data_IF_754964825379
#
_entry.id   IF_754964825379
#
_cell.length_a   1.000
_cell.length_b   1.000
_cell.length_c   1.000
_cell.angle_alpha   90.00
_cell.angle_beta   90.00
_cell.angle_gamma   90.00
#
_symmetry.space_group_name_H-M   'P 1'
#
loop_
_entity.id
_entity.type
_entity.pdbx_description
1 polymer ?
#
# COMPACT_ATOMS: atom_id res chain seq x y z
N UNK A 1 12.87 -3.65 5.74
CA UNK A 1 13.73 -2.86 6.58
C UNK A 1 14.45 -4.13 6.95
N UNK A 2 15.89 -3.41 6.89
CA UNK A 2 17.09 -4.32 7.32
C UNK A 2 16.46 -4.36 8.92
N UNK A 3 16.84 -5.60 9.44
CA UNK A 3 16.95 -5.42 11.10
C UNK A 3 18.44 -5.31 11.63
N UNK A 4 18.05 -4.11 12.12
CA UNK A 4 19.37 -3.20 12.56
C UNK A 4 19.58 -4.14 14.34
N UNK A 5 20.75 -4.97 13.92
CA UNK A 5 20.81 -5.78 14.84
C UNK A 5 21.04 -4.68 16.38
N UNK A 6 20.65 -5.03 17.55
CA UNK A 6 20.68 -5.02 18.63
C UNK A 6 22.20 -5.18 18.88
N UNK A 7 22.68 -3.80 18.76
CA UNK A 7 24.39 -3.70 19.30
C UNK A 7 24.24 -3.32 20.74
N UNK A 8 25.67 -3.72 21.45
CA UNK A 8 25.29 -3.45 22.81
C UNK A 8 25.02 -1.60 23.22
N UNK A 9 24.83 -1.07 22.48
CA UNK A 9 24.72 0.16 22.48
C UNK A 9 23.05 0.32 22.66
N UNK A 10 22.07 -0.18 22.28
CA UNK A 10 20.54 0.16 22.33
C UNK A 10 20.18 0.33 20.96
N UNK A 11 20.66 0.30 20.07
CA UNK A 11 20.02 0.13 18.05
C UNK A 11 19.55 2.16 18.30
N UNK A 12 18.70 1.56 17.48
CA UNK A 12 17.43 2.47 17.15
C UNK A 12 16.60 3.22 18.63
N UNK A 13 16.36 2.54 19.74
CA UNK A 13 16.03 2.61 20.73
C UNK A 13 16.50 3.86 21.37
N UNK A 14 17.68 4.18 20.97
CA UNK A 14 18.36 5.20 21.78
C UNK A 14 17.57 6.61 21.43
N UNK A 15 17.09 6.63 19.90
CA UNK A 15 16.92 7.63 19.22
C UNK A 15 15.40 7.69 19.53
N UNK A 16 14.72 7.13 19.80
CA UNK A 16 13.73 7.46 20.31
C UNK A 16 13.23 7.87 21.73
N UNK A 17 13.83 8.56 21.94
CA UNK A 17 14.25 9.31 23.53
C UNK A 17 13.32 10.65 23.31
N UNK A 18 12.63 11.24 23.71
CA UNK A 18 12.17 12.51 23.64
C UNK A 18 10.74 12.93 23.38
N UNK A 19 10.44 13.76 22.87
CA UNK A 19 8.89 13.99 22.06
C UNK A 19 8.94 15.20 20.62
N UNK A 20 9.93 14.77 20.31
CA UNK A 20 10.40 15.59 19.38
C UNK A 20 10.70 15.47 17.73
N UNK A 21 10.18 15.56 16.77
CA UNK A 21 10.80 15.14 15.45
C UNK A 21 11.94 15.36 15.33
N UNK A 22 13.08 14.94 15.12
CA UNK A 22 14.68 15.49 14.43
C UNK A 22 15.62 14.40 13.78
N UNK A 23 16.71 15.06 13.50
CA UNK A 23 17.36 14.28 12.42
C UNK A 23 18.74 13.82 13.08
N UNK A 24 18.87 12.58 12.66
CA UNK A 24 20.30 12.00 13.14
C UNK A 24 20.95 11.15 12.58
N UNK A 25 21.99 11.09 12.32
CA UNK A 25 23.16 10.43 11.63
C UNK A 25 23.50 9.12 12.22
N UNK A 26 23.51 8.07 11.80
CA UNK A 26 23.71 6.68 12.44
C UNK A 26 24.86 5.65 11.85
N UNK A 27 25.89 5.32 12.26
CA UNK A 27 26.64 4.69 11.82
C UNK A 27 26.66 2.65 11.75
N UNK A 28 26.29 2.16 11.14
CA UNK A 28 26.23 0.84 11.30
C UNK A 28 27.76 -0.25 10.64
N UNK A 29 28.12 -0.83 11.70
CA UNK A 29 29.23 -1.78 11.35
C UNK A 29 28.86 -2.92 10.93
N UNK A 30 29.58 -3.46 10.30
CA UNK A 30 29.31 -5.67 10.17
C UNK A 30 30.98 -5.65 10.80
N UNK A 31 32.24 -4.91 10.74
CA UNK A 31 33.44 -5.00 11.25
C UNK A 31 34.14 -3.59 11.47
N UNK A 32 35.38 -3.75 11.78
CA UNK A 32 36.13 -2.86 11.66
C UNK A 32 36.43 -1.65 10.35
N UNK A 33 36.46 -2.42 9.44
CA UNK A 33 36.88 -2.01 8.30
C UNK A 33 35.45 -1.37 6.90
N UNK A 34 33.89 -2.56 7.37
CA UNK A 34 33.12 -2.39 6.85
C UNK A 34 31.46 -1.70 7.67
N UNK A 35 31.83 -0.39 7.00
CA UNK A 35 30.64 0.44 7.85
C UNK A 35 29.67 1.14 7.38
N UNK A 36 28.54 1.61 7.36
CA UNK A 36 28.09 2.33 6.46
C UNK A 36 27.30 3.21 7.52
N UNK A 37 26.99 4.22 6.56
CA UNK A 37 26.97 6.17 7.75
C UNK A 37 25.55 6.19 6.65
N UNK A 38 24.29 6.61 7.63
CA UNK A 38 23.10 6.93 6.68
C UNK A 38 22.11 7.82 7.60
N UNK A 39 21.62 8.59 7.24
CA UNK A 39 20.63 9.61 8.31
C UNK A 39 19.70 8.90 8.61
N UNK A 40 18.99 8.95 9.65
CA UNK A 40 17.88 8.82 11.03
C UNK A 40 16.84 9.90 10.26
N UNK A 41 15.91 9.81 9.86
CA UNK A 41 14.60 10.78 10.18
C UNK A 41 13.39 10.14 11.41
N UNK A 42 13.41 10.62 12.38
CA UNK A 42 12.65 10.18 13.41
C UNK A 42 11.70 11.04 13.52
N UNK A 43 10.13 11.04 13.39
CA UNK A 43 9.35 11.61 13.48
C UNK A 43 8.47 10.83 14.13
N UNK A 44 7.84 12.01 15.44
CA UNK A 44 7.43 12.00 16.48
C UNK A 44 5.86 12.45 16.41
N UNK A 45 4.39 11.37 16.44
CA UNK A 45 3.12 12.08 16.41
C UNK A 45 2.72 11.75 17.67
N UNK A 46 1.72 12.52 17.94
CA UNK A 46 1.25 12.01 19.16
C UNK A 46 -0.67 11.41 18.80
N UNK A 47 -1.34 9.93 19.44
CA UNK A 47 -2.51 9.86 19.27
C UNK A 47 -3.43 11.00 19.61
N UNK A 48 -4.44 11.23 18.58
CA UNK A 48 -5.87 12.48 19.45
C UNK A 48 -6.48 11.87 20.68
N UNK A 49 -6.39 12.36 21.55
CA UNK A 49 -6.94 11.69 22.87
C UNK A 49 -5.90 10.95 23.25
N UNK A 50 -5.08 10.46 23.35
CA UNK A 50 -4.08 10.05 24.23
C UNK A 50 -3.34 10.68 25.02
N UNK A 51 -2.69 10.86 26.00
CA UNK A 51 -1.81 11.72 26.61
C UNK A 51 -0.82 10.63 27.29
N UNK A 52 0.63 11.62 27.31
CA UNK A 52 1.45 10.72 28.22
C UNK A 52 2.15 9.87 27.37
N UNK A 53 3.25 9.24 27.80
CA UNK A 53 4.08 8.08 26.75
C UNK A 53 3.31 7.44 26.12
N UNK A 54 2.27 6.98 26.54
CA UNK A 54 1.24 5.73 25.28
C UNK A 54 0.82 6.43 24.52
N UNK A 55 0.63 7.36 24.04
CA UNK A 55 0.18 8.61 22.63
C UNK A 55 0.90 8.81 22.18
N UNK A 56 2.56 8.36 22.34
CA UNK A 56 3.27 8.54 21.09
C UNK A 56 3.65 7.74 20.34
N UNK A 57 3.78 7.79 18.67
CA UNK A 57 3.96 7.45 17.70
C UNK A 57 5.63 7.48 17.29
N UNK A 58 6.77 6.96 16.85
CA UNK A 58 7.42 7.33 16.49
C UNK A 58 7.70 6.55 14.74
N UNK A 59 7.88 7.37 14.24
CA UNK A 59 7.91 6.92 12.87
C UNK A 59 9.67 7.46 12.20
N UNK A 60 10.34 6.02 12.20
CA UNK A 60 11.93 6.05 11.66
C UNK A 60 12.07 5.89 9.84
N UNK A 61 12.11 7.20 9.81
CA UNK A 61 12.96 7.09 8.17
C UNK A 61 14.54 6.29 8.15
N UNK A 62 15.43 5.53 7.49
CA UNK A 62 16.63 5.66 6.89
C UNK A 62 16.52 6.57 5.44
N UNK A 63 17.12 6.84 5.14
CA UNK A 63 17.92 8.23 4.10
C UNK A 63 19.25 8.30 3.83
N UNK A 64 19.27 8.53 2.39
CA UNK A 64 20.53 8.87 1.98
C UNK A 64 20.82 9.65 0.95
N UNK A 65 21.36 10.68 1.06
CA UNK A 65 21.47 12.18 0.27
C UNK A 65 20.05 12.63 0.14
N UNK A 66 18.98 12.85 0.77
CA UNK A 66 17.76 13.45 0.50
C UNK A 66 17.48 14.39 1.15
N UNK A 67 17.78 16.08 0.66
CA UNK A 67 17.04 17.10 1.04
C UNK A 67 15.57 17.18 0.75
N UNK A 68 15.25 16.72 1.88
CA UNK A 68 13.16 17.34 1.88
C UNK A 68 13.36 17.88 3.43
N UNK A 69 11.69 18.13 3.83
CA UNK A 69 11.85 18.18 5.22
C UNK A 69 11.04 17.23 5.55
N UNK A 70 11.21 17.09 6.86
CA UNK A 70 10.33 15.62 7.62
C UNK A 70 8.88 15.48 7.55
N UNK A 71 7.94 16.48 7.12
CA UNK A 71 6.56 16.44 7.17
C UNK A 71 6.32 15.79 6.03
N UNK A 72 6.89 16.21 4.71
CA UNK A 72 7.12 15.58 3.10
C UNK A 72 7.48 13.90 2.77
N UNK A 73 8.88 13.68 3.67
CA UNK A 73 9.05 12.25 3.76
C UNK A 73 8.02 11.70 4.56
N UNK A 74 7.32 12.02 5.48
CA UNK A 74 6.42 11.13 5.88
C UNK A 74 5.02 11.04 4.97
N UNK A 75 4.86 11.59 4.07
CA UNK A 75 3.82 11.86 3.12
C UNK A 75 4.08 11.01 2.02
N UNK A 76 5.16 11.32 1.81
CA UNK A 76 6.12 10.38 0.59
C UNK A 76 5.95 8.86 0.86
N UNK A 77 6.21 8.74 2.09
CA UNK A 77 6.17 7.21 2.48
C UNK A 77 4.86 6.98 2.66
N UNK A 78 4.04 7.59 3.35
CA UNK A 78 2.46 6.97 3.38
C UNK A 78 1.98 6.74 1.95
N UNK A 79 1.89 7.34 0.84
CA UNK A 79 2.30 7.26 -0.32
C UNK A 79 2.54 5.69 -1.10
N UNK A 80 3.61 5.47 -0.39
CA UNK A 80 3.77 3.31 -0.66
C UNK A 80 3.12 2.73 -0.03
N UNK A 81 1.75 2.89 1.03
CA UNK A 81 1.06 1.54 1.44
C UNK A 81 0.06 1.90 0.00
N UNK A 82 -0.13 2.99 -0.29
CA UNK A 82 -1.15 2.70 -1.39
C UNK A 82 -1.29 1.88 -2.70
N UNK A 83 0.16 2.60 -3.15
CA UNK A 83 1.17 1.46 -4.26
C UNK A 83 0.98 -0.16 -3.94
N UNK A 84 1.48 -0.33 -2.79
CA UNK A 84 0.77 -1.97 -1.82
C UNK A 84 -0.12 -2.22 -1.96
N UNK A 85 -1.17 -1.87 -1.57
CA UNK A 85 -2.41 -1.87 -1.67
C UNK A 85 -3.09 -1.99 -3.08
N UNK A 86 -2.45 -1.15 -3.92
CA UNK A 86 -3.19 -1.12 -5.39
C UNK A 86 -2.49 -2.79 -5.81
N UNK A 87 -1.44 -2.96 -5.80
CA UNK A 87 -0.67 -4.41 -5.99
C UNK A 87 -1.54 -5.19 -5.74
N UNK A 88 -2.18 -5.59 -4.21
CA UNK A 88 -3.19 -5.99 -3.48
C UNK A 88 -4.32 -6.19 -4.37
N UNK A 89 -4.88 -5.57 -4.48
CA UNK A 89 -6.29 -4.82 -5.54
C UNK A 89 -5.94 -5.70 -6.97
N UNK A 90 -5.57 -5.60 -7.92
CA UNK A 90 -4.72 -5.71 -8.97
C UNK A 90 -4.75 -7.23 -9.18
N UNK A 91 -3.80 -7.94 -7.97
CA UNK A 91 -3.51 -9.58 -7.69
C UNK A 91 -5.40 -10.15 -8.00
N UNK A 92 -6.67 -9.38 -7.05
CA UNK A 92 -7.88 -10.01 -7.57
C UNK A 92 -8.08 -9.80 -9.03
N UNK A 93 -7.63 -8.33 -9.43
CA UNK A 93 -7.96 -8.74 -11.09
C UNK A 93 -7.05 -9.46 -11.99
N UNK A 94 -6.10 -10.36 -11.54
CA UNK A 94 -5.36 -11.16 -12.20
C UNK A 94 -6.03 -12.12 -13.12
N UNK A 95 -5.32 -11.45 -14.63
CA UNK A 95 -5.64 -12.61 -15.12
C UNK A 95 -4.69 -13.86 -15.65
N UNK A 96 -4.94 -15.05 -15.28
CA UNK A 96 -4.02 -16.11 -14.60
C UNK A 96 -3.99 -17.21 -16.50
N UNK A 97 -3.04 -17.05 -16.83
CA UNK A 97 -2.71 -17.37 -18.37
C UNK A 97 -1.13 -18.09 -18.18
N UNK A 98 -1.08 -19.51 -18.97
CA UNK A 98 0.10 -19.43 -19.24
C UNK A 98 1.37 -19.31 -20.09
N UNK A 99 0.55 -18.71 -20.85
CA UNK A 99 1.78 -17.45 -22.49
C UNK A 99 3.01 -17.35 -21.26
N UNK A 100 3.51 -17.51 -22.46
CA UNK A 100 4.93 -17.34 -22.26
C UNK A 100 5.90 -15.64 -23.08
N UNK A 101 4.80 -14.96 -23.50
CA UNK A 101 4.83 -14.12 -24.24
C UNK A 101 4.74 -12.90 -23.29
N UNK A 102 6.03 -12.14 -23.01
CA UNK A 102 5.88 -10.98 -22.25
C UNK A 102 4.64 -9.91 -22.35
N UNK A 103 4.68 -9.11 -23.74
CA UNK A 103 3.69 -7.85 -24.37
C UNK A 103 2.43 -8.42 -23.45
N UNK A 104 1.65 -10.01 -23.92
CA UNK A 104 0.26 -10.49 -23.66
C UNK A 104 0.42 -10.55 -22.19
N UNK A 105 1.68 -10.47 -21.39
CA UNK A 105 1.86 -10.55 -19.73
C UNK A 105 1.35 -8.86 -19.48
N UNK A 106 1.92 -8.21 -19.86
CA UNK A 106 1.80 -6.49 -19.54
C UNK A 106 0.64 -6.15 -19.75
N UNK A 107 0.23 -6.38 -21.19
CA UNK A 107 -1.64 -6.49 -21.42
C UNK A 107 -2.67 -6.72 -20.39
N UNK A 108 -2.29 -7.72 -19.80
CA UNK A 108 -3.45 -8.32 -18.78
C UNK A 108 -3.05 -7.40 -17.39
N UNK A 109 -1.61 -7.22 -17.21
CA UNK A 109 -1.23 -6.55 -16.02
C UNK A 109 -2.17 -5.21 -16.17
N UNK A 110 -1.95 -4.33 -17.11
CA UNK A 110 -2.85 -3.08 -17.85
C UNK A 110 -3.97 -3.35 -17.65
N UNK A 111 -4.48 -4.31 -17.88
CA UNK A 111 -6.42 -4.79 -17.60
C UNK A 111 -6.90 -4.34 -16.21
N UNK A 112 -5.60 -5.33 -15.47
CA UNK A 112 -5.89 -5.60 -14.08
C UNK A 112 -5.52 -4.12 -13.33
N UNK A 113 -5.03 -3.39 -13.85
CA UNK A 113 -5.12 -1.43 -13.27
C UNK A 113 -6.23 -0.94 -13.83
N UNK A 114 -6.27 -1.54 -15.04
CA UNK A 114 -7.81 -0.83 -15.38
C UNK A 114 -9.25 -1.02 -14.64
N UNK A 115 -9.58 -2.04 -14.53
CA UNK A 115 -10.52 -2.58 -13.76
C UNK A 115 -10.12 -2.34 -12.60
N UNK A 116 -9.34 -2.11 -11.54
CA UNK A 116 -8.85 -1.40 -10.38
C UNK A 116 -9.15 0.12 -10.38
N UNK A 117 -8.66 0.78 -11.27
CA UNK A 117 -9.31 2.26 -11.61
C UNK A 117 -10.78 2.10 -11.97
N UNK A 118 -11.58 1.63 -12.99
CA UNK A 118 -13.10 1.46 -12.43
C UNK A 118 -13.56 1.68 -11.38
N UNK A 119 -13.66 0.81 -10.99
CA UNK A 119 -13.82 0.34 -9.50
C UNK A 119 -13.41 1.35 -8.77
N UNK A 120 -12.31 1.90 -8.87
CA UNK A 120 -12.49 3.32 -7.23
C UNK A 120 -13.23 4.38 -8.10
N UNK A 121 -13.22 4.52 -9.30
CA UNK A 121 -14.13 5.87 -9.66
C UNK A 121 -15.44 5.59 -9.69
N UNK A 122 -15.97 4.25 -9.70
CA UNK A 122 -17.31 4.04 -8.96
C UNK A 122 -17.43 4.33 -7.65
N UNK A 123 -16.61 3.53 -6.80
CA UNK A 123 -16.33 4.27 -5.39
C UNK A 123 -16.48 5.66 -5.21
N UNK A 124 -15.80 6.34 -5.47
CA UNK A 124 -15.48 7.57 -5.36
C UNK A 124 -17.07 8.35 -5.73
N UNK A 125 -17.33 8.42 -7.34
CA UNK A 125 -18.43 9.18 -7.85
C UNK A 125 -20.23 9.04 -7.34
N UNK A 126 -20.36 7.33 -6.98
CA UNK A 126 -21.54 6.83 -6.51
C UNK A 126 -21.84 6.27 -5.19
N UNK A 127 -20.96 6.12 -4.87
CA UNK A 127 -21.31 5.46 -3.53
C UNK A 127 -20.03 6.21 -2.35
N UNK A 128 -19.25 7.22 -2.27
CA UNK A 128 -18.95 8.07 -0.93
C UNK A 128 -19.82 8.90 -1.38
N UNK A 129 -19.67 9.54 -0.20
CA UNK A 129 -20.74 10.87 0.71
C UNK A 129 -19.03 11.64 1.11
N UNK A 130 -19.91 13.18 0.64
CA UNK A 130 -18.73 14.09 1.05
C UNK A 130 -19.04 14.34 2.74
N UNK A 131 -17.75 14.39 3.40
CA UNK A 131 -17.64 14.72 4.58
C UNK A 131 -16.66 15.95 4.76
N UNK A 132 -16.63 16.65 5.80
CA UNK A 132 -15.71 17.21 6.14
C UNK A 132 -14.21 17.35 6.36
N UNK A 133 -13.19 17.34 5.31
CA UNK A 133 -11.88 17.16 5.08
C UNK A 133 -11.82 15.67 4.01
N UNK A 134 -12.71 15.92 3.73
CA UNK A 134 -12.64 14.32 2.31
C UNK A 134 -13.69 13.76 2.18
N UNK A 135 -14.14 12.63 2.06
CA UNK A 135 -15.04 11.26 1.38
C UNK A 135 -14.98 10.35 2.50
N UNK A 136 -16.24 9.92 2.48
CA UNK A 136 -16.54 8.66 3.75
C UNK A 136 -16.76 7.43 2.11
N UNK A 137 -16.06 6.31 2.11
CA UNK A 137 -16.33 5.53 1.10
C UNK A 137 -16.71 4.28 1.62
N UNK A 138 -17.76 3.74 1.12
CA UNK A 138 -18.84 2.30 1.54
C UNK A 138 -17.91 1.55 0.90
N UNK A 139 -16.44 0.85 0.95
CA UNK A 139 -15.94 -0.48 0.62
C UNK A 139 -16.90 -1.61 0.49
N UNK A 140 -17.84 -2.19 1.79
CA UNK A 140 -18.82 -2.80 1.83
C UNK A 140 -19.60 -3.13 0.67
N UNK A 141 -20.36 -2.06 0.71
CA UNK A 141 -21.53 -2.08 -0.55
C UNK A 141 -21.19 -2.11 -1.81
N UNK A 142 -20.18 -1.94 -2.08
CA UNK A 142 -19.79 -2.53 -3.67
C UNK A 142 -18.04 -3.35 -3.33
N UNK A 143 -18.15 -4.43 -3.27
CA UNK A 143 -16.58 -5.01 -2.89
C UNK A 143 -16.09 -5.17 -4.63
N UNK A 144 -15.06 -5.12 -4.78
CA UNK A 144 -14.17 -5.49 -6.44
C UNK A 144 -14.70 -6.44 -6.66
N UNK A 145 -15.22 -7.56 -5.86
CA UNK A 145 -15.28 -9.12 -6.25
C UNK A 145 -16.90 -9.14 -6.98
N UNK A 146 -17.64 -8.48 -6.60
CA UNK A 146 -19.05 -7.87 -6.92
C UNK A 146 -18.97 -7.20 -8.34
N UNK A 147 -18.29 -6.41 -8.57
CA UNK A 147 -17.92 -5.65 -9.94
C UNK A 147 -17.20 -6.79 -10.91
N UNK A 148 -16.13 -7.57 -10.60
CA UNK A 148 -15.85 -8.54 -11.57
C UNK A 148 -17.01 -9.38 -11.60
N UNK A 149 -17.89 -9.85 -10.95
CA UNK A 149 -19.12 -10.82 -11.53
C UNK A 149 -19.98 -10.28 -12.03
N UNK A 150 -20.48 -8.58 -11.99
CA UNK A 150 -21.22 -7.88 -13.32
C UNK A 150 -20.69 -7.86 -14.91
N UNK A 151 -19.14 -7.40 -14.62
CA UNK A 151 -18.83 -7.26 -15.70
C UNK A 151 -18.29 -9.08 -16.81
N UNK A 152 -18.41 -10.06 -16.10
CA UNK A 152 -18.01 -11.25 -16.34
C UNK A 152 -19.21 -11.78 -16.95
N UNK A 153 -20.68 -11.41 -16.19
CA UNK A 153 -21.98 -12.02 -16.43
C UNK A 153 -22.23 -10.93 -17.68
N UNK A 154 -21.90 -9.47 -18.21
CA UNK A 154 -22.05 -8.90 -19.38
C UNK A 154 -21.36 -9.73 -20.12
N UNK A 155 -19.76 -9.71 -19.99
CA UNK A 155 -19.47 -10.33 -20.87
C UNK A 155 -19.95 -11.76 -21.60
N UNK A 156 -20.73 -12.58 -20.46
CA UNK A 156 -21.53 -14.14 -21.19
C UNK A 156 -22.60 -13.39 -21.77
N UNK A 157 -23.28 -12.31 -21.61
CA UNK A 157 -24.41 -12.29 -22.37
C UNK A 157 -24.31 -11.84 -23.48
N UNK A 158 -23.32 -10.88 -23.71
CA UNK A 158 -22.93 -10.25 -25.06
C UNK A 158 -22.20 -11.26 -25.92
N UNK A 159 -21.52 -12.22 -25.27
CA UNK A 159 -20.64 -13.11 -26.31
C UNK A 159 -21.47 -14.74 -26.21
N UNK A 160 -22.55 -14.62 -25.38
CA UNK A 160 -23.28 -16.02 -25.75
C UNK A 160 -22.18 -17.28 -25.09
N UNK A 161 -21.23 -16.67 -24.36
CA UNK A 161 -20.18 -17.68 -23.93
C UNK A 161 -20.88 -19.07 -22.63
N UNK A 162 -21.74 -18.68 -21.83
CA UNK A 162 -22.58 -20.03 -21.77
C UNK A 162 -23.23 -20.90 -22.51
N UNK A 163 -22.64 -22.14 -22.54
CA UNK A 163 -23.21 -23.73 -23.42
C UNK A 163 -24.32 -23.32 -21.80
N UNK A 164 -25.50 -24.08 -22.25
CA UNK A 164 -26.35 -24.46 -20.99
C UNK A 164 -26.35 -25.82 -21.51
N UNK A 165 -26.11 -26.05 -20.16
CA UNK A 165 -25.98 -27.89 -19.83
C UNK A 165 -27.11 -28.48 -19.78
N UNK A 166 -27.03 -29.16 -20.67
CA UNK A 166 -28.61 -29.92 -21.12
C UNK A 166 -28.61 -31.48 -19.72
N UNK A 167 -28.58 -31.71 -18.69
CA UNK A 167 -28.68 -32.73 -18.17
C UNK A 167 -29.70 -33.45 -18.68
N UNK A 168 -29.48 -34.76 -19.98
CA UNK A 168 -30.96 -35.44 -19.84
C UNK A 168 -31.27 -36.10 -18.71
N UNK A 169 -32.34 -35.68 -18.23
CA UNK A 169 -33.55 -36.72 -17.81
C UNK A 169 -33.95 -38.10 -17.70
N UNK A 170 -32.83 -39.13 -17.33
CA UNK A 170 -33.32 -40.39 -17.55
C UNK A 170 -34.39 -40.50 -16.91
#
# INVERSE_FOLDING_TARGET
MPAIRRGKEGGIKQFLKGRKSYKATYTMSRSKDDFVTFDIWIICKYKKGKRKQNGIEYYVYVTYKISTNLNQLHQCYRQRFGIESSYRLKNLCRIRTTTKQPNLRFLFVGISFLLVNIWVNLLWRKISKPRRGGRLIYRIIFPLRQMLSFINQAVERIFQTVETIYIPLE
#
